data_IF_930910874671
#
_entry.id   IF_930910874671
#
_cell.length_a   1.000
_cell.length_b   1.000
_cell.length_c   1.000
_cell.angle_alpha   90.00
_cell.angle_beta   90.00
_cell.angle_gamma   90.00
#
_symmetry.space_group_name_H-M   'P 1'
#
loop_
_entity.id
_entity.type
_entity.pdbx_description
1 polymer ?
#
# COMPACT_ATOMS: atom_id res chain seq x y z
N UNK A 1 25.62 -0.03 -27.57
CA UNK A 1 24.35 0.45 -27.19
C UNK A 1 24.35 1.19 -26.21
N UNK A 2 24.31 3.02 -26.43
CA UNK A 2 23.69 3.41 -25.61
C UNK A 2 22.59 3.28 -24.61
N UNK A 3 22.55 2.75 -23.65
CA UNK A 3 21.83 2.54 -22.73
C UNK A 3 21.59 4.16 -22.16
N UNK A 4 20.96 5.08 -22.53
CA UNK A 4 20.50 6.64 -22.48
C UNK A 4 19.96 6.38 -21.23
N UNK A 5 20.75 7.04 -19.70
CA UNK A 5 19.80 6.38 -18.38
C UNK A 5 19.06 8.02 -18.56
N UNK A 6 17.83 7.46 -18.91
CA UNK A 6 16.55 8.38 -18.94
C UNK A 6 16.16 8.56 -17.22
N UNK A 7 15.72 10.22 -17.64
CA UNK A 7 15.39 10.50 -16.37
C UNK A 7 13.64 10.01 -15.80
N UNK A 8 14.05 9.17 -14.81
CA UNK A 8 12.61 8.44 -14.80
C UNK A 8 12.21 9.30 -13.35
N UNK A 9 10.98 8.82 -12.94
CA UNK A 9 9.97 8.80 -11.58
C UNK A 9 11.33 7.99 -10.86
N UNK A 10 11.13 7.87 -9.81
CA UNK A 10 11.69 7.95 -8.35
C UNK A 10 10.96 7.79 -7.01
N UNK A 11 10.76 6.96 -6.54
CA UNK A 11 10.07 6.64 -5.18
C UNK A 11 11.17 6.36 -4.32
N UNK A 12 10.86 6.80 -2.97
CA UNK A 12 11.65 6.99 -1.63
C UNK A 12 10.60 5.69 -0.88
N UNK A 13 10.92 5.36 -0.55
CA UNK A 13 9.89 3.86 0.27
C UNK A 13 10.01 3.63 1.53
N UNK A 14 9.49 3.64 2.54
CA UNK A 14 9.48 3.36 4.14
C UNK A 14 8.95 1.43 3.92
N UNK A 15 10.02 0.42 3.92
CA UNK A 15 10.05 -1.05 3.68
C UNK A 15 9.78 -1.39 5.18
N UNK A 16 8.47 -2.46 5.38
CA UNK A 16 8.31 -3.63 6.51
C UNK A 16 9.63 -4.55 6.75
N UNK A 17 9.46 -4.48 8.26
CA UNK A 17 10.94 -5.23 8.76
C UNK A 17 12.29 -4.97 7.99
N UNK A 18 12.67 -3.44 8.14
CA UNK A 18 13.98 -3.16 8.37
C UNK A 18 14.36 -3.19 9.93
N UNK A 19 15.94 -3.41 10.47
CA UNK A 19 16.01 -3.00 11.25
C UNK A 19 16.33 -1.48 11.86
N UNK A 20 16.51 -1.15 13.13
CA UNK A 20 16.94 0.31 13.43
C UNK A 20 18.18 0.44 12.98
N UNK A 21 19.07 -0.27 12.51
CA UNK A 21 20.30 -0.09 12.25
C UNK A 21 20.44 0.24 10.63
N UNK A 22 19.39 -0.33 10.03
CA UNK A 22 19.32 -0.55 8.89
C UNK A 22 18.35 0.25 8.29
N UNK A 23 17.63 1.00 8.60
CA UNK A 23 16.23 2.04 8.64
C UNK A 23 17.07 3.24 7.88
N UNK A 24 17.52 3.16 7.10
CA UNK A 24 17.31 3.67 5.43
C UNK A 24 15.86 3.42 4.09
N UNK A 25 15.87 4.81 4.34
CA UNK A 25 14.46 5.25 3.22
C UNK A 25 14.71 4.76 2.17
N UNK A 26 14.81 3.49 1.10
CA UNK A 26 14.75 3.02 0.18
C UNK A 26 14.23 3.27 -1.44
N UNK A 27 15.33 3.63 -2.18
CA UNK A 27 14.62 4.41 -3.56
C UNK A 27 14.77 3.44 -4.55
N UNK A 28 13.20 3.19 -5.09
CA UNK A 28 13.06 2.71 -6.28
C UNK A 28 12.48 3.43 -7.41
N UNK A 29 12.91 2.96 -8.45
CA UNK A 29 12.25 3.47 -9.61
C UNK A 29 10.55 2.90 -9.79
N UNK A 30 9.90 3.60 -10.39
CA UNK A 30 8.49 3.80 -10.74
C UNK A 30 8.72 3.47 -11.99
N UNK A 31 7.64 2.38 -12.27
CA UNK A 31 7.62 1.54 -14.25
C UNK A 31 6.86 2.42 -14.19
N UNK A 32 6.52 2.97 -15.84
CA UNK A 32 5.69 3.69 -16.09
C UNK A 32 4.26 3.12 -16.25
N UNK A 33 3.82 2.42 -16.24
CA UNK A 33 2.18 1.81 -15.80
C UNK A 33 2.02 2.20 -14.83
N UNK A 34 2.49 2.25 -13.90
CA UNK A 34 2.67 2.79 -12.43
C UNK A 34 2.91 4.00 -12.23
N UNK A 35 3.19 5.10 -12.93
CA UNK A 35 3.39 6.40 -12.84
C UNK A 35 1.93 7.43 -12.00
N UNK A 36 1.24 7.10 -12.83
CA UNK A 36 0.08 7.57 -12.04
C UNK A 36 -0.67 7.31 -11.11
N UNK A 37 -0.41 6.40 -10.34
CA UNK A 37 -0.52 5.50 -9.17
C UNK A 37 0.02 5.36 -8.17
N UNK A 38 1.66 5.74 -8.26
CA UNK A 38 2.54 5.79 -7.13
C UNK A 38 2.43 7.37 -7.01
N UNK A 39 2.78 7.97 -5.73
CA UNK A 39 2.07 8.93 -5.41
C UNK A 39 2.62 8.96 -3.51
N UNK A 40 2.99 9.67 -2.60
CA UNK A 40 3.03 9.96 -1.51
C UNK A 40 2.01 9.50 -0.68
N UNK A 41 2.23 8.48 0.50
CA UNK A 41 1.44 8.10 1.33
C UNK A 41 0.79 6.33 0.58
N UNK A 42 1.11 6.27 -0.12
CA UNK A 42 0.61 4.84 -0.64
C UNK A 42 1.22 3.85 -0.40
N UNK A 43 0.47 2.66 -0.66
CA UNK A 43 1.08 1.16 -0.24
C UNK A 43 1.59 0.93 -1.07
N UNK A 44 2.86 0.06 -1.28
CA UNK A 44 3.62 -0.61 -2.60
C UNK A 44 4.07 -1.68 -2.24
N UNK A 45 4.33 -2.83 -2.88
CA UNK A 45 4.71 -3.96 -3.08
C UNK A 45 6.39 -3.65 -3.75
N UNK A 46 7.60 -4.09 -3.16
CA UNK A 46 9.31 -4.02 -3.58
C UNK A 46 9.99 -5.23 -3.23
N UNK A 47 10.92 -5.21 -4.37
CA UNK A 47 11.70 -6.23 -4.15
C UNK A 47 12.93 -5.98 -2.82
N UNK A 48 13.22 -6.49 -1.91
CA UNK A 48 14.03 -6.34 -0.68
C UNK A 48 14.70 -7.25 -0.79
N UNK A 49 16.38 -7.06 -0.19
CA UNK A 49 17.46 -7.49 -0.14
C UNK A 49 17.90 -8.32 -1.13
N UNK A 50 19.43 -9.14 -0.97
CA UNK A 50 19.31 -9.74 -2.17
C UNK A 50 18.87 -10.87 -2.84
N UNK A 51 17.66 -11.73 -2.52
CA UNK A 51 16.65 -12.41 -2.74
C UNK A 51 15.79 -12.03 -3.38
N UNK A 52 15.53 -10.85 -3.53
CA UNK A 52 14.64 -9.39 -4.02
C UNK A 52 12.86 -10.41 -3.57
N UNK A 53 12.95 -10.73 -2.10
CA UNK A 53 11.37 -10.83 -2.00
C UNK A 53 10.73 -9.67 -1.42
N UNK A 54 9.63 -9.69 -2.50
CA UNK A 54 8.51 -8.50 -2.26
C UNK A 54 8.29 -8.56 -0.84
N UNK A 55 8.13 -7.13 -0.69
CA UNK A 55 7.96 -6.70 0.51
C UNK A 55 7.28 -5.50 0.79
N UNK A 56 6.10 -4.78 1.63
CA UNK A 56 5.24 -3.74 1.45
C UNK A 56 6.28 -3.04 2.06
N UNK A 57 5.96 -1.57 1.61
CA UNK A 57 6.17 -0.13 1.44
C UNK A 57 5.51 0.93 1.69
N UNK A 58 5.73 2.12 2.26
CA UNK A 58 4.50 2.99 1.50
C UNK A 58 5.76 4.26 1.41
N UNK A 59 4.91 4.77 0.26
CA UNK A 59 5.80 5.87 -0.25
C UNK A 59 5.92 6.91 0.03
N UNK A 60 7.09 7.68 0.64
CA UNK A 60 7.14 8.85 1.37
C UNK A 60 7.18 10.32 0.31
N UNK A 61 8.08 9.80 -0.78
CA UNK A 61 8.08 11.07 -1.75
C UNK A 61 8.17 10.28 -3.42
N UNK A 62 7.85 11.36 -3.64
CA UNK A 62 8.51 10.69 -5.48
C UNK A 62 9.15 11.79 -5.91
N UNK A 63 10.25 11.47 -6.56
CA UNK A 63 11.20 12.80 -7.70
C UNK A 63 11.65 12.37 -8.86
N UNK A 64 11.95 12.98 -9.78
CA UNK A 64 12.61 12.98 -10.51
C UNK A 64 13.97 12.66 -10.97
N UNK A 65 14.61 11.40 -11.48
CA UNK A 65 16.14 11.30 -11.16
C UNK A 65 16.35 10.40 -12.41
N UNK A 66 17.94 9.90 -11.85
CA UNK A 66 18.95 9.72 -13.07
C UNK A 66 19.55 8.25 -12.18
N UNK A 67 18.58 6.83 -12.10
CA UNK A 67 19.60 5.63 -11.31
C UNK A 67 19.65 4.82 -12.21
N UNK A 68 20.30 3.99 -13.00
CA UNK A 68 19.71 3.16 -13.85
C UNK A 68 20.06 1.83 -12.31
N UNK A 69 20.40 1.72 -11.61
CA UNK A 69 20.76 0.39 -10.44
C UNK A 69 19.56 0.25 -9.47
N UNK A 70 18.26 1.24 -9.78
CA UNK A 70 17.12 0.54 -8.84
C UNK A 70 16.22 -0.27 -9.31
N UNK A 71 15.44 -0.52 -8.41
CA UNK A 71 15.23 -1.91 -8.61
C UNK A 71 13.34 -1.45 -9.02
N UNK A 72 12.62 -1.64 -9.62
CA UNK A 72 11.41 -1.50 -10.13
C UNK A 72 10.52 -1.96 -8.83
N UNK A 73 9.54 -0.77 -8.42
CA UNK A 73 8.20 -1.16 -7.93
C UNK A 73 7.43 -2.06 -8.80
N UNK A 74 7.35 -3.39 -7.71
CA UNK A 74 6.31 -4.26 -8.54
C UNK A 74 5.10 -4.41 -8.35
N UNK A 75 4.28 -3.80 -7.58
CA UNK A 75 3.21 -2.88 -7.66
C UNK A 75 2.35 -2.49 -6.48
N UNK A 76 1.31 -1.56 -6.66
CA UNK A 76 0.28 -0.99 -6.07
C UNK A 76 -0.20 -1.88 -4.94
N UNK A 77 -0.56 -1.55 -3.81
CA UNK A 77 -1.73 -2.16 -3.14
C UNK A 77 -2.98 -1.60 -3.17
N UNK A 78 -3.86 -2.56 -3.27
CA UNK A 78 -5.27 -2.04 -3.84
C UNK A 78 -5.85 -1.05 -2.85
N UNK A 79 -5.35 -0.47 -1.64
CA UNK A 79 -5.70 0.20 -0.92
C UNK A 79 -5.65 1.56 -0.56
N UNK A 80 -5.28 2.17 -1.85
CA UNK A 80 -5.59 3.75 -2.76
C UNK A 80 -4.26 4.99 -1.40
N UNK A 81 -4.71 5.61 -1.05
CA UNK A 81 -3.61 6.62 -0.63
C UNK A 81 -3.80 6.35 1.03
N UNK A 82 -3.43 5.71 1.65
CA UNK A 82 -3.56 5.50 2.93
C UNK A 82 -3.00 6.26 4.14
N UNK A 83 -2.20 6.81 4.35
CA UNK A 83 -1.58 8.46 4.57
C UNK A 83 -1.40 10.12 4.00
N UNK A 84 -1.44 10.67 4.67
CA UNK A 84 -1.27 12.25 4.12
C UNK A 84 0.23 12.85 4.29
N UNK A 85 0.64 13.99 3.99
CA UNK A 85 1.94 14.24 4.05
C UNK A 85 1.94 14.74 5.06
N UNK A 86 0.96 14.75 6.36
CA UNK A 86 1.33 15.34 7.64
C UNK A 86 1.41 14.25 7.96
N UNK A 87 0.93 12.98 8.54
CA UNK A 87 1.20 11.58 8.45
C UNK A 87 2.68 11.41 8.46
N UNK A 88 2.99 11.00 7.50
CA UNK A 88 4.59 11.11 6.97
C UNK A 88 5.45 11.61 7.63
N UNK A 89 4.83 13.38 7.64
CA UNK A 89 6.37 13.76 8.49
C UNK A 89 6.36 13.80 10.09
N UNK A 90 4.93 13.20 10.50
CA UNK A 90 4.95 12.64 11.99
C UNK A 90 5.78 11.85 12.20
N UNK A 91 5.78 10.57 10.98
CA UNK A 91 6.56 9.81 11.66
C UNK A 91 8.09 9.85 11.37
N UNK A 92 8.26 10.78 10.34
CA UNK A 92 9.84 11.15 10.49
C UNK A 92 10.53 12.07 11.58
N UNK A 93 9.38 12.44 12.31
CA UNK A 93 9.59 12.93 13.64
C UNK A 93 9.97 12.38 14.72
N UNK A 94 8.49 11.11 14.21
CA UNK A 94 8.77 10.08 15.69
C UNK A 94 10.13 9.29 15.54
N UNK A 95 10.51 8.70 14.12
CA UNK A 95 11.72 8.12 14.01
C UNK A 95 12.61 8.70 14.38
N UNK A 96 13.02 10.03 14.38
CA UNK A 96 14.26 11.04 14.37
C UNK A 96 13.95 11.26 16.68
N UNK A 97 13.05 11.04 17.01
CA UNK A 97 12.64 11.28 18.76
C UNK A 97 12.79 10.00 19.37
N UNK A 98 12.56 8.65 18.58
CA UNK A 98 12.23 7.45 19.46
C UNK A 98 13.03 6.41 18.41
N UNK A 99 13.25 4.84 19.59
CA UNK A 99 14.03 4.18 19.00
C UNK A 99 13.19 3.22 17.85
N UNK A 100 12.37 3.82 17.21
CA UNK A 100 11.91 3.25 15.99
C UNK A 100 11.96 3.24 14.44
N UNK A 101 11.44 2.21 13.46
CA UNK A 101 11.93 2.46 11.97
C UNK A 101 10.61 3.40 11.90
N UNK A 102 11.11 4.16 10.37
CA UNK A 102 9.78 4.91 9.82
C UNK A 102 8.29 4.44 9.46
N UNK A 103 9.09 2.70 9.21
CA UNK A 103 7.94 2.19 8.74
C UNK A 103 6.83 1.92 9.99
N UNK A 104 7.70 1.59 11.14
CA UNK A 104 7.27 1.42 12.52
C UNK A 104 6.02 2.73 13.03
N UNK A 105 6.67 3.58 12.48
CA UNK A 105 6.05 4.63 12.90
C UNK A 105 4.78 4.82 11.91
N UNK A 106 4.70 4.95 10.52
CA UNK A 106 3.50 4.74 9.91
C UNK A 106 2.44 4.12 9.93
N UNK A 107 2.92 2.16 10.72
CA UNK A 107 1.88 1.22 11.12
C UNK A 107 0.95 1.86 12.11
N UNK A 108 1.28 2.83 13.41
CA UNK A 108 0.53 3.32 14.28
C UNK A 108 -0.79 4.40 13.62
N UNK A 109 -0.20 4.57 12.58
CA UNK A 109 -1.37 5.71 12.08
C UNK A 109 -2.32 4.88 11.19
N UNK A 110 -2.20 3.73 10.82
CA UNK A 110 -3.12 3.23 10.35
C UNK A 110 -3.89 1.64 10.62
N UNK A 111 -5.25 2.03 10.38
CA UNK A 111 -5.97 0.58 10.83
C UNK A 111 -5.62 -0.37 11.66
N UNK A 112 -6.46 -0.81 12.36
CA UNK A 112 -5.08 -2.26 12.99
C UNK A 112 -5.83 -3.15 11.89
N UNK A 113 -4.85 -4.28 11.42
CA UNK A 113 -4.94 -5.32 10.41
C UNK A 113 -4.58 -4.84 9.11
N UNK A 114 -3.97 -3.50 9.00
CA UNK A 114 -3.27 -3.06 7.81
C UNK A 114 -2.36 -3.95 7.75
N UNK A 115 -1.61 -4.64 6.37
CA UNK A 115 -0.59 -5.01 6.16
C UNK A 115 -0.36 -6.65 6.52
N UNK A 116 -1.31 -6.87 7.71
CA UNK A 116 -1.56 -8.15 8.36
C UNK A 116 -1.93 -9.29 7.40
N UNK A 117 -3.41 -9.00 6.47
CA UNK A 117 -3.69 -9.72 5.77
C UNK A 117 -3.38 -9.86 4.49
N UNK A 118 -3.13 -10.99 3.59
CA UNK A 118 -3.59 -10.34 2.47
C UNK A 118 -4.88 -11.07 1.83
N UNK A 119 -5.71 -9.76 2.81
CA UNK A 119 -7.00 -9.33 2.56
C UNK A 119 -7.07 -8.30 1.55
N UNK A 120 -7.47 -8.82 0.36
CA UNK A 120 -8.35 -8.26 -0.50
C UNK A 120 -9.36 -6.99 0.59
N UNK A 121 -8.57 -5.87 -0.03
CA UNK A 121 -8.91 -4.50 0.60
C UNK A 121 -10.27 -5.05 0.83
N UNK A 122 -11.32 -3.70 2.01
CA UNK A 122 -12.42 -4.40 1.93
C UNK A 122 -12.87 -4.12 0.40
N UNK A 123 -13.66 -4.64 -0.15
CA UNK A 123 -14.31 -4.89 -0.94
C UNK A 123 -15.86 -4.58 -1.23
N UNK A 124 -16.06 -3.61 -1.52
CA UNK A 124 -17.38 -2.51 -1.60
C UNK A 124 -18.44 -4.29 -1.78
N UNK A 125 -18.98 -5.12 -0.83
CA UNK A 125 -20.18 -6.03 -0.91
C UNK A 125 -20.91 -5.32 -2.23
N UNK A 126 -21.09 -5.34 -3.47
CA UNK A 126 -22.47 -4.73 -4.05
C UNK A 126 -23.19 -6.30 -4.29
N UNK A 127 -24.93 -6.38 -3.85
CA UNK A 127 -25.21 -7.45 -4.05
C UNK A 127 -26.08 -7.74 -5.30
N UNK A 128 -25.58 -8.25 -6.32
CA UNK A 128 -26.14 -8.39 -7.92
C UNK A 128 -27.65 -9.10 -7.48
N UNK A 129 -27.48 -9.52 -6.30
CA UNK A 129 -29.32 -10.12 -6.74
C UNK A 129 -30.79 -9.65 -6.27
N UNK A 130 -31.20 -9.13 -6.86
CA UNK A 130 -32.70 -8.52 -6.82
C UNK A 130 -33.56 -9.34 -5.81
N UNK A 131 -33.98 -8.52 -5.10
CA UNK A 131 -35.11 -8.65 -3.81
C UNK A 131 -36.38 -9.52 -4.51
N UNK A 132 -36.34 -10.79 -4.06
CA UNK A 132 -37.50 -11.68 -4.80
C UNK A 132 -36.60 -13.27 -5.11
N UNK A 133 -35.02 -13.24 -5.99
CA UNK A 133 -34.25 -14.46 -6.39
C UNK A 133 -34.45 -15.22 -5.71
N UNK A 134 -34.13 -16.15 -6.05
CA UNK A 134 -33.52 -17.44 -4.27
C UNK A 134 -31.94 -17.07 -4.54
N UNK A 135 -31.53 -16.72 -3.37
CA UNK A 135 -30.30 -16.77 -3.04
C UNK A 135 -29.86 -18.03 -2.85
N UNK A 136 -28.44 -18.41 -3.26
CA UNK A 136 -27.51 -19.65 -2.87
C UNK A 136 -27.54 -19.56 -1.40
N UNK A 137 -27.40 -21.20 -0.97
CA UNK A 137 -27.61 -21.52 0.76
C UNK A 137 -25.93 -20.28 0.74
N UNK A 138 -26.60 -19.92 2.33
CA UNK A 138 -25.35 -18.94 2.88
C UNK A 138 -25.52 -19.81 4.31
N UNK A 139 -24.11 -19.04 4.76
CA UNK A 139 -24.08 -19.37 6.38
C UNK A 139 -25.11 -18.36 6.98
N UNK A 140 -25.12 -18.09 8.34
CA UNK A 140 -25.88 -17.40 9.14
C UNK A 140 -24.98 -16.25 9.05
N UNK A 141 -24.27 -15.66 9.13
CA UNK A 141 -23.51 -14.54 8.49
C UNK A 141 -23.87 -14.20 7.64
N UNK A 142 -23.38 -14.65 6.39
CA UNK A 142 -23.68 -14.51 5.12
C UNK A 142 -25.08 -13.69 4.67
N UNK A 143 -26.04 -14.72 5.58
CA UNK A 143 -27.25 -14.00 5.69
C UNK A 143 -27.74 -12.80 5.91
N UNK A 144 -27.51 -12.84 7.45
CA UNK A 144 -27.42 -11.40 7.80
C UNK A 144 -26.75 -10.27 7.63
N UNK A 145 -25.42 -10.15 6.24
CA UNK A 145 -25.34 -9.47 5.53
C UNK A 145 -25.81 -9.01 4.55
N UNK A 146 -26.21 -10.51 4.08
CA UNK A 146 -27.03 -10.16 2.69
C UNK A 146 -28.73 -9.04 2.84
N UNK A 147 -29.32 -9.62 4.17
CA UNK A 147 -30.07 -9.06 4.43
C UNK A 147 -29.90 -7.45 4.42
N UNK A 148 -29.16 -7.08 5.50
CA UNK A 148 -28.69 -5.76 5.66
C UNK A 148 -28.61 -5.04 4.29
N UNK A 149 -27.65 -6.13 3.13
CA UNK A 149 -27.98 -4.95 2.14
C UNK A 149 -28.46 -5.18 1.35
N UNK A 150 -30.03 -5.98 0.83
CA UNK A 150 -31.17 -5.91 0.85
C UNK A 150 -31.93 -4.68 1.43
N UNK A 151 -31.70 -4.02 2.65
CA UNK A 151 -32.13 -3.01 3.50
C UNK A 151 -32.07 -2.04 2.78
N UNK A 152 -30.85 -2.16 2.63
CA UNK A 152 -30.00 -0.71 2.38
C UNK A 152 -30.51 -0.03 0.75
N UNK A 153 -30.15 -1.43 0.23
CA UNK A 153 -30.50 -0.94 -1.47
C UNK A 153 -32.14 -0.72 -2.00
N UNK A 154 -32.73 -0.71 -0.96
CA UNK A 154 -34.05 -0.43 -0.96
C UNK A 154 -34.85 1.08 -0.51
N UNK A 155 -33.61 1.98 -0.36
CA UNK A 155 -33.88 3.48 0.02
C UNK A 155 -34.00 4.38 -0.94
#
# INVERSE_FOLDING_TARGET
>A
MSDKAENRPIATVAVERTFFNLDSDYDYAVPPALADQVRPGVAVEVPFGSGNRLRRGIVLQVFVGINPALKDIARVCDYGTVLDDSQIRLAQWMKNRYFCTTYECLLQMLPRGFGKIGVAGVRMAELTVSRGEELPRLTPKQQSVADLLLDIGSA
#
